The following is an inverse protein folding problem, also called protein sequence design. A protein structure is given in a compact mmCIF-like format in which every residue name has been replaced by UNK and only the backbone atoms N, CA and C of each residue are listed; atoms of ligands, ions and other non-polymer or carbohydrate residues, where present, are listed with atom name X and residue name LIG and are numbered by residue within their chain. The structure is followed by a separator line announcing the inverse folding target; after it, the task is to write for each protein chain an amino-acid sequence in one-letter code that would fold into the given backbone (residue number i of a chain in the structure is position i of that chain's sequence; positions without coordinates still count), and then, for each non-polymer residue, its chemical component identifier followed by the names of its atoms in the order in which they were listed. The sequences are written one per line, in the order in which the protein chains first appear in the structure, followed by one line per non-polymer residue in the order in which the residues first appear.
data_IF_963691432458
#
_entry.id   IF_963691432458
#
_cell.length_a   1.000
_cell.length_b   1.000
_cell.length_c   1.000
_cell.angle_alpha   90.00
_cell.angle_beta   90.00
_cell.angle_gamma   90.00
#
_symmetry.space_group_name_H-M   'P 1'
#
loop_
_entity.id
_entity.type
_entity.pdbx_description
1 polymer ?
#
# COMPACT_ATOMS: atom_id res chain seq x y z
N UNK A 1 19.26 -8.25 10.26
CA UNK A 1 19.31 -8.31 10.32
C UNK A 1 18.77 -8.12 9.37
N UNK A 2 18.24 -7.96 9.59
CA UNK A 2 18.39 -8.13 9.46
C UNK A 2 17.63 -7.45 8.38
N UNK A 3 17.13 -7.41 8.04
CA UNK A 3 16.45 -6.56 7.24
C UNK A 3 15.69 -7.34 6.52
N UNK A 4 14.88 -8.53 7.35
CA UNK A 4 13.77 -8.81 6.04
C UNK A 4 12.86 -8.07 5.74
N UNK A 5 13.03 -8.21 4.03
CA UNK A 5 11.37 -7.15 3.90
C UNK A 5 10.44 -8.05 3.55
N UNK A 6 9.36 -7.69 3.40
CA UNK A 6 8.11 -8.18 2.55
C UNK A 6 7.74 -7.68 1.33
N UNK A 7 7.28 -7.82 0.60
CA UNK A 7 6.43 -7.11 -0.46
C UNK A 7 4.93 -6.89 -0.21
N UNK A 8 4.72 -5.75 -0.29
CA UNK A 8 3.25 -5.32 0.82
C UNK A 8 2.45 -4.51 -1.16
N UNK A 9 1.11 -5.07 -1.13
CA UNK A 9 0.68 -4.00 -2.07
C UNK A 9 -0.50 -3.45 -0.65
N UNK A 10 -0.90 -1.88 -1.41
CA UNK A 10 -2.00 -1.39 -0.78
C UNK A 10 -2.76 -0.76 -1.23
N UNK A 11 -4.17 -1.00 -1.04
CA UNK A 11 -4.69 -0.66 -2.38
C UNK A 11 -5.93 0.68 -1.83
N UNK A 12 -6.11 1.66 -2.10
CA UNK A 12 -6.62 3.02 -1.42
C UNK A 12 -7.32 3.60 -2.22
N UNK A 13 -8.70 3.67 -1.96
CA UNK A 13 -10.00 4.78 -2.37
C UNK A 13 -10.09 6.11 -2.24
N UNK A 14 -9.72 6.94 -2.64
CA UNK A 14 -9.89 8.24 -1.87
C UNK A 14 -11.26 8.48 -2.39
N UNK A 15 -12.04 8.65 -1.17
CA UNK A 15 -13.48 8.89 -1.15
C UNK A 15 -13.61 10.29 -1.28
N UNK A 16 -13.04 11.33 -0.49
CA UNK A 16 -13.12 12.87 -0.71
C UNK A 16 -11.67 13.23 -1.41
N UNK A 17 -11.97 13.81 -1.90
CA UNK A 17 -10.86 14.27 -3.34
C UNK A 17 -9.91 15.56 -2.59
N UNK A 18 -10.33 16.27 -1.40
CA UNK A 18 -9.75 16.88 -0.43
C UNK A 18 -8.18 16.45 -0.45
N UNK A 19 -8.74 15.08 0.14
CA UNK A 19 -6.94 13.76 0.83
C UNK A 19 -6.38 13.93 -0.07
N UNK A 20 -6.76 14.04 -1.32
CA UNK A 20 -5.38 13.63 -2.50
C UNK A 20 -4.38 13.95 -1.96
N UNK A 21 -4.21 15.40 -1.48
CA UNK A 21 -3.00 15.66 -1.60
C UNK A 21 -2.04 15.26 -0.13
N UNK A 22 -2.87 15.16 1.19
CA UNK A 22 -2.31 14.37 2.38
C UNK A 22 -1.64 13.12 1.82
N UNK A 23 -2.44 12.70 1.20
CA UNK A 23 -2.34 11.26 0.83
C UNK A 23 -0.89 11.06 -0.20
N UNK A 24 -0.78 11.78 -1.35
CA UNK A 24 0.65 11.80 -2.10
C UNK A 24 1.62 12.30 -1.18
N UNK A 25 1.03 13.46 -0.37
CA UNK A 25 2.96 13.52 0.61
C UNK A 25 3.13 12.45 1.47
N UNK A 26 2.24 11.56 1.69
CA UNK A 26 1.87 10.33 2.78
C UNK A 26 3.15 9.72 2.07
N UNK A 27 2.60 9.24 0.88
CA UNK A 27 3.17 8.30 0.10
C UNK A 27 4.40 8.57 -0.45
N UNK A 28 4.89 10.22 -0.82
CA UNK A 28 6.36 10.66 -0.90
C UNK A 28 7.71 10.26 0.19
N UNK A 29 6.47 10.44 1.31
CA UNK A 29 7.47 9.83 2.17
C UNK A 29 8.31 8.54 2.45
N UNK A 30 7.11 7.81 1.86
CA UNK A 30 7.72 6.02 1.83
C UNK A 30 8.53 5.96 0.36
N UNK A 31 8.68 7.23 -0.03
CA UNK A 31 8.93 6.64 -1.54
C UNK A 31 10.21 5.56 -1.93
N UNK A 32 10.77 5.76 -1.01
CA UNK A 32 12.25 4.49 -0.69
C UNK A 32 11.49 3.34 -0.94
N UNK A 33 10.60 3.12 -0.63
CA UNK A 33 10.08 1.50 0.05
C UNK A 33 9.16 1.09 -1.48
N UNK A 34 8.81 2.27 -2.30
CA UNK A 34 7.79 1.95 -3.58
C UNK A 34 8.72 1.32 -3.84
N UNK A 35 8.22 0.48 -4.70
CA UNK A 35 8.32 -0.35 -6.11
C UNK A 35 7.55 -0.38 -7.72
N UNK A 36 6.40 0.58 -7.32
CA UNK A 36 5.03 0.20 -8.14
C UNK A 36 4.28 1.32 -7.73
N UNK A 37 3.71 1.90 -8.48
CA UNK A 37 2.66 2.63 -8.20
C UNK A 37 1.47 2.89 -9.32
N UNK A 38 0.02 2.99 -9.22
CA UNK A 38 -0.86 3.29 -10.13
C UNK A 38 -1.77 3.97 -9.89
N UNK A 39 -2.21 4.95 -10.58
CA UNK A 39 -3.46 5.74 -9.75
C UNK A 39 -4.22 5.78 -11.13
N UNK A 40 -5.78 5.67 -10.40
CA UNK A 40 -6.88 5.28 -11.72
C UNK A 40 -8.14 6.71 -10.98
N UNK A 41 -8.24 7.77 -11.50
CA UNK A 41 -9.20 8.10 -11.27
C UNK A 41 -10.33 8.14 -11.94
N UNK A 42 -11.45 7.97 -11.07
CA UNK A 42 -12.27 7.27 -11.68
C UNK A 42 -13.89 7.97 -11.64
N UNK A 43 -14.25 8.75 -12.51
CA UNK A 43 -14.89 10.11 -12.36
C UNK A 43 -16.61 9.70 -12.41
N UNK A 44 -17.02 8.77 -12.53
CA UNK A 44 -18.05 8.24 -12.63
C UNK A 44 -18.37 8.38 -10.74
N UNK A 45 -17.64 7.28 -10.04
CA UNK A 45 -18.22 7.36 -9.10
C UNK A 45 -17.32 8.54 -7.91
N UNK A 46 -16.73 9.65 -8.74
CA UNK A 46 -16.15 10.37 -8.02
C UNK A 46 -14.74 10.26 -7.10
N UNK A 47 -14.18 8.93 -6.93
CA UNK A 47 -13.29 8.48 -6.54
C UNK A 47 -11.75 8.29 -6.92
N UNK A 48 -10.44 8.38 -6.48
CA UNK A 48 -9.19 8.29 -6.87
C UNK A 48 -9.04 6.88 -6.61
N UNK A 49 -8.63 6.01 -6.93
CA UNK A 49 -7.84 4.84 -6.54
C UNK A 49 -6.43 4.58 -6.75
N UNK A 50 -5.71 4.36 -5.91
CA UNK A 50 -4.17 4.33 -6.07
C UNK A 50 -3.79 2.86 -5.29
N UNK A 51 -2.87 2.35 -6.12
CA UNK A 51 -2.36 0.64 -5.62
C UNK A 51 -0.58 0.97 -5.91
N UNK A 52 -0.25 0.81 -4.49
CA UNK A 52 0.85 1.14 -4.34
C UNK A 52 1.69 -0.67 -4.31
N UNK A 53 2.86 -0.75 -4.73
CA UNK A 53 3.55 -1.88 -4.38
C UNK A 53 5.04 -1.53 -3.45
N UNK A 54 4.86 -2.42 -2.63
CA UNK A 54 6.24 -1.73 -1.36
C UNK A 54 6.99 -3.11 -1.15
N UNK A 55 8.22 -2.85 -1.45
CA UNK A 55 9.07 -3.88 -0.83
C UNK A 55 10.10 -3.23 0.61
N UNK A 56 9.39 -3.44 1.82
CA UNK A 56 9.98 -2.88 2.47
C UNK A 56 9.62 -3.72 3.84
N UNK A 57 10.89 -3.51 5.52
CA UNK A 57 10.56 -4.14 6.21
C UNK A 57 8.83 -4.06 7.30
N UNK A 58 8.82 -5.44 7.69
CA UNK A 58 7.25 -5.22 8.09
C UNK A 58 6.58 -3.72 9.07
N UNK A 59 7.35 -3.89 9.84
CA UNK A 59 6.92 -1.93 10.27
C UNK A 59 7.20 -1.03 10.13
N UNK A 60 7.54 -0.85 8.81
CA UNK A 60 7.31 0.38 7.61
C UNK A 60 6.61 0.34 7.25
N UNK A 61 5.96 -1.05 6.98
CA UNK A 61 4.36 -1.25 6.48
C UNK A 61 3.73 -1.13 7.13
N UNK A 62 3.24 -1.80 8.24
CA UNK A 62 2.75 -1.36 9.12
C UNK A 62 2.61 0.41 9.07
N UNK A 63 3.63 0.82 9.28
CA UNK A 63 3.52 2.23 9.49
C UNK A 63 3.24 3.05 8.57
N UNK A 64 2.99 2.72 7.66
CA UNK A 64 2.27 3.43 6.48
C UNK A 64 0.45 3.17 6.50
N UNK A 65 0.31 1.61 6.45
CA UNK A 65 -0.54 1.26 6.47
C UNK A 65 -1.62 2.05 7.89
N UNK A 66 -0.72 1.91 9.31
CA UNK A 66 -1.91 2.90 9.86
C UNK A 66 -1.81 4.14 9.96
N UNK A 67 -0.64 4.98 9.10
CA UNK A 67 -0.86 6.54 8.69
C UNK A 67 -1.93 6.88 8.19
N UNK A 68 -2.02 5.78 6.80
CA UNK A 68 -3.07 5.94 6.01
C UNK A 68 -4.83 5.37 6.48
N UNK A 69 -4.92 4.79 7.57
CA UNK A 69 -5.86 4.20 7.85
C UNK A 69 -6.72 5.59 9.32
N UNK A 70 -5.41 6.49 9.60
CA UNK A 70 -5.92 7.51 10.11
C UNK A 70 -6.45 8.69 9.34
N UNK A 71 -6.38 8.59 8.10
CA UNK A 71 -6.97 9.57 7.40
C UNK A 71 -8.29 9.50 6.88
N UNK A 72 -9.38 10.48 7.10
CA UNK A 72 -10.75 10.73 6.68
C UNK A 72 -10.98 10.58 5.41
N UNK A 73 -11.65 10.37 4.87
CA UNK A 73 -12.61 10.24 3.47
C UNK A 73 -11.25 9.64 2.15
N UNK A 74 -11.01 8.45 2.83
CA UNK A 74 -10.44 7.15 2.31
C UNK A 74 -10.80 5.86 3.06
N UNK A 75 -10.57 5.21 1.89
CA UNK A 75 -10.83 3.62 2.29
C UNK A 75 -9.05 3.17 2.21
N UNK A 76 -8.21 2.32 3.02
CA UNK A 76 -7.03 1.51 2.18
C UNK A 76 -6.97 0.14 3.01
N UNK A 77 -6.65 -1.23 2.19
CA UNK A 77 -6.01 -2.29 2.79
C UNK A 77 -5.11 -2.76 2.02
N UNK A 78 -4.20 -3.75 3.12
CA UNK A 78 -3.21 -3.21 2.97
C UNK A 78 -2.79 -5.29 3.24
N UNK A 79 -2.12 -6.05 2.12
CA UNK A 79 -1.98 -7.32 1.54
C UNK A 79 -0.27 -7.59 1.35
N UNK A 80 -0.08 -8.30 2.20
CA UNK A 80 1.60 -8.24 2.47
C UNK A 80 1.97 -10.28 2.59
N UNK A 81 3.23 -10.48 2.13
CA UNK A 81 3.24 -11.62 2.48
C UNK A 81 3.91 -12.06 3.86
N UNK A 82 3.71 -13.72 4.49
CA UNK A 82 3.82 -13.49 5.67
C UNK A 82 4.69 -13.92 5.97
N UNK A 83 6.13 -14.37 5.35
CA UNK A 83 7.09 -14.38 5.22
C UNK A 83 7.99 -13.94 4.20
N UNK A 84 9.41 -13.90 4.18
CA UNK A 84 9.73 -13.95 3.29
C UNK A 84 10.18 -15.05 2.39
N UNK A 85 9.76 -16.07 2.35
CA UNK A 85 10.55 -17.08 1.78
C UNK A 85 9.74 -18.19 1.58
N UNK A 86 8.95 -18.42 2.83
CA UNK A 86 8.17 -19.51 2.29
C UNK A 86 7.34 -19.38 1.46
N UNK A 87 6.19 -18.66 1.30
CA UNK A 87 6.15 -18.02 1.10
C UNK A 87 5.27 -18.52 -0.71
N UNK A 88 6.47 -18.65 -0.63
CA UNK A 88 7.10 -18.93 -2.32
C UNK A 88 6.59 -20.63 -2.54
N UNK A 89 7.00 -21.17 -1.73
CA UNK A 89 6.76 -22.34 -1.94
C UNK A 89 5.57 -22.81 -2.14
N UNK A 90 4.77 -22.54 -0.79
CA UNK A 90 3.09 -22.56 -0.89
C UNK A 90 2.30 -22.07 -1.88
N UNK A 91 2.40 -21.04 -2.58
CA UNK A 91 1.35 -20.72 -2.93
C UNK A 91 1.73 -21.57 -4.44
N UNK A 92 3.08 -22.20 -4.54
CA UNK A 92 3.14 -22.73 -5.50
C UNK A 92 2.03 -23.14 -5.65
N UNK A 93 1.64 -23.78 -4.93
CA UNK A 93 0.39 -25.16 -5.26
C UNK A 93 -0.74 -24.39 -5.16
N UNK A 94 -1.21 -23.78 -5.41
CA UNK A 94 -2.61 -23.14 -4.94
C UNK A 94 -2.97 -22.68 -5.89
N UNK A 95 -2.91 -22.70 -6.80
CA UNK A 95 -3.64 -21.95 -7.13
C UNK A 95 -4.05 -21.40 -7.72
#
# INVERSE_FOLDING_TARGET
MENETRIAVIGIIIEDKSQAGAVNELLHQYGNYIIGRMGLPYEKKKVNIISIVLDAPGDIISALSGKLGRLWGLSSKALYTKTGEKACEEQGREE
#
